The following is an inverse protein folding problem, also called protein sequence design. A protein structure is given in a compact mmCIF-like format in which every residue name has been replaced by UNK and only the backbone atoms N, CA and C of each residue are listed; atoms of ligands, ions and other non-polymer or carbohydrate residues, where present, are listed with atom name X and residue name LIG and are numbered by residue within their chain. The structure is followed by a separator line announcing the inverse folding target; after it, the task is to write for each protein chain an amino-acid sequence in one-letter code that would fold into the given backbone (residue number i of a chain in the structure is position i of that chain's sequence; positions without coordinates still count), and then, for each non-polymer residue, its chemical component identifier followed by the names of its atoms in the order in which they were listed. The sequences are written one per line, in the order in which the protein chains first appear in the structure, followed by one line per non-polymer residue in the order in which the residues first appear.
data_IF_236498614808
#
_entry.id   IF_236498614808
#
_cell.length_a   1.000
_cell.length_b   1.000
_cell.length_c   1.000
_cell.angle_alpha   90.00
_cell.angle_beta   90.00
_cell.angle_gamma   90.00
#
_symmetry.space_group_name_H-M   'P 1'
#
loop_
_entity.id
_entity.type
_entity.pdbx_description
1 polymer ?
#
# COMPACT_ATOMS: atom_id res chain seq x y z
N UNK A 1 24.19 4.20 -53.08
CA UNK A 1 22.49 4.31 -52.58
C UNK A 1 22.14 3.61 -51.52
N UNK A 2 21.50 4.25 -50.67
CA UNK A 2 21.26 3.59 -49.34
C UNK A 2 19.41 3.60 -49.12
N UNK A 3 18.91 2.41 -48.90
CA UNK A 3 17.22 2.64 -49.33
C UNK A 3 16.68 3.31 -48.14
N UNK A 4 15.89 3.88 -48.32
CA UNK A 4 14.86 4.67 -47.00
C UNK A 4 14.08 3.13 -46.47
N UNK A 5 14.55 3.03 -45.14
CA UNK A 5 13.12 2.08 -44.59
C UNK A 5 12.24 2.55 -44.38
N UNK A 6 10.97 1.81 -44.94
CA UNK A 6 9.55 2.44 -44.70
C UNK A 6 9.07 2.49 -43.25
N UNK A 7 8.36 3.66 -43.20
CA UNK A 7 7.75 4.17 -42.05
C UNK A 7 6.93 3.12 -41.40
N UNK A 8 7.21 2.62 -40.25
CA UNK A 8 6.50 0.95 -39.35
C UNK A 8 5.58 2.08 -39.01
N UNK A 9 4.14 1.66 -39.51
CA UNK A 9 2.69 1.81 -38.89
C UNK A 9 2.51 1.64 -37.66
N UNK A 10 2.39 2.66 -36.90
CA UNK A 10 1.54 2.65 -35.91
C UNK A 10 0.76 1.01 -35.38
N UNK A 11 0.69 0.62 -34.51
CA UNK A 11 0.26 -0.68 -33.93
C UNK A 11 -1.14 0.20 -34.08
N UNK A 12 -2.62 -0.73 -35.10
CA UNK A 12 -3.81 -0.48 -34.25
C UNK A 12 -4.41 -0.47 -33.07
N UNK A 13 -4.79 0.52 -32.28
CA UNK A 13 -5.28 0.27 -31.37
C UNK A 13 -6.02 -1.16 -30.72
N UNK A 14 -7.08 -1.73 -31.34
CA UNK A 14 -6.96 -3.43 -31.23
C UNK A 14 -5.39 -4.20 -30.89
N UNK A 15 -4.55 -3.91 -31.94
CA UNK A 15 -3.34 -4.97 -31.81
C UNK A 15 -3.02 -4.57 -30.12
N UNK A 16 -2.92 -3.21 -30.10
CA UNK A 16 -1.92 -2.60 -28.89
C UNK A 16 -2.40 -3.52 -27.73
N UNK A 17 -3.71 -2.63 -27.60
CA UNK A 17 -4.88 -4.04 -26.43
C UNK A 17 -4.48 -5.65 -26.13
N UNK A 18 -4.38 -5.67 -27.57
CA UNK A 18 -4.15 -7.82 -27.83
C UNK A 18 -2.77 -7.72 -26.54
N UNK A 19 -1.59 -6.96 -27.52
CA UNK A 19 -0.42 -7.04 -27.26
C UNK A 19 -0.09 -6.47 -25.45
N UNK A 20 -0.70 -5.92 -24.71
CA UNK A 20 -0.95 -4.84 -23.51
C UNK A 20 -1.38 -6.29 -22.71
N UNK A 21 -2.79 -6.74 -23.21
CA UNK A 21 -3.24 -7.87 -22.45
C UNK A 21 -2.48 -9.33 -22.61
N UNK A 22 -1.80 -9.76 -23.27
CA UNK A 22 -0.87 -10.73 -23.33
C UNK A 22 0.40 -10.51 -22.59
N UNK A 23 0.90 -9.34 -22.52
CA UNK A 23 1.42 -9.04 -21.48
C UNK A 23 1.59 -8.70 -20.05
N UNK A 24 0.18 -8.14 -19.37
CA UNK A 24 -0.95 -8.54 -18.72
C UNK A 24 -1.22 -9.78 -17.97
N UNK A 25 -1.79 -10.68 -18.74
CA UNK A 25 -2.61 -11.97 -18.97
C UNK A 25 -1.79 -13.27 -19.60
N UNK A 26 0.01 -12.98 -18.88
CA UNK A 26 0.73 -13.69 -18.86
C UNK A 26 0.30 -15.40 -18.01
N UNK A 27 -0.82 -15.63 -17.56
CA UNK A 27 -1.28 -16.40 -16.72
C UNK A 27 -1.64 -15.70 -15.24
N UNK A 28 -1.26 -14.92 -14.84
CA UNK A 28 -0.87 -14.23 -13.62
C UNK A 28 -1.83 -13.49 -12.87
N UNK A 29 -3.03 -13.17 -13.92
CA UNK A 29 -4.17 -12.86 -13.69
C UNK A 29 -5.88 -13.11 -14.32
N UNK A 30 -6.71 -13.23 -13.29
CA UNK A 30 -7.79 -13.70 -13.61
C UNK A 30 -8.24 -12.73 -14.63
N UNK A 31 -9.33 -12.94 -15.72
CA UNK A 31 -9.56 -11.96 -16.71
C UNK A 31 -10.46 -10.51 -16.36
N UNK A 32 -11.36 -10.68 -15.11
CA UNK A 32 -11.73 -9.44 -14.29
C UNK A 32 -10.93 -8.32 -14.05
N UNK A 33 -9.53 -8.74 -13.80
CA UNK A 33 -8.33 -8.14 -13.33
C UNK A 33 -7.92 -7.35 -14.84
N UNK A 34 -7.53 -8.43 -15.48
CA UNK A 34 -6.93 -7.69 -16.53
C UNK A 34 -8.07 -7.24 -17.41
N UNK A 35 -9.28 -7.00 -17.38
CA UNK A 35 -10.18 -5.90 -17.88
C UNK A 35 -10.18 -4.75 -17.03
N UNK A 36 -9.91 -4.58 -15.33
CA UNK A 36 -9.85 -3.64 -14.95
C UNK A 36 -8.45 -2.50 -15.18
N UNK A 37 -7.35 -3.43 -15.57
CA UNK A 37 -5.85 -3.10 -16.07
C UNK A 37 -5.84 -2.16 -16.97
N UNK A 38 -6.76 -3.22 -18.04
CA UNK A 38 -6.98 -2.21 -19.33
C UNK A 38 -8.15 -0.82 -19.31
N UNK A 39 -8.67 -0.86 -18.70
CA UNK A 39 -9.30 0.08 -18.48
C UNK A 39 -8.68 1.22 -17.62
N UNK A 40 -7.69 0.84 -16.82
CA UNK A 40 -6.73 1.97 -16.43
C UNK A 40 -5.57 2.88 -17.77
N UNK A 41 -5.58 1.76 -18.52
CA UNK A 41 -4.82 2.31 -19.64
C UNK A 41 -5.65 3.10 -20.42
N UNK A 42 -6.88 2.31 -21.00
CA UNK A 42 -7.66 3.13 -21.92
C UNK A 42 -8.13 4.76 -21.06
N UNK A 43 -8.29 4.90 -19.92
CA UNK A 43 -8.57 5.73 -19.36
C UNK A 43 -7.77 7.02 -19.24
N UNK A 44 -6.62 6.49 -19.45
CA UNK A 44 -5.14 7.31 -19.04
C UNK A 44 -4.87 7.29 -17.18
N UNK A 45 -5.34 6.14 -16.53
CA UNK A 45 -4.93 6.46 -15.39
C UNK A 45 -3.76 6.10 -15.31
N UNK A 46 -3.28 5.26 -16.48
CA UNK A 46 -1.85 5.19 -16.68
C UNK A 46 -1.53 4.71 -17.70
N UNK A 47 -0.21 5.20 -18.10
CA UNK A 47 0.12 4.63 -19.60
C UNK A 47 0.38 3.68 -20.25
N UNK A 48 1.36 2.71 -19.01
CA UNK A 48 1.82 1.69 -19.19
C UNK A 48 1.74 0.95 -17.72
N UNK A 49 1.94 -0.18 -17.51
CA UNK A 49 1.86 -1.00 -16.48
C UNK A 49 3.71 -1.86 -16.97
N UNK A 50 4.25 -1.30 -16.22
CA UNK A 50 5.66 -1.44 -15.96
C UNK A 50 5.98 -3.14 -15.78
N UNK A 51 6.99 -3.48 -14.85
CA UNK A 51 7.33 -4.71 -13.75
C UNK A 51 7.07 -4.56 -12.51
N UNK A 52 6.56 -5.44 -11.98
CA UNK A 52 6.75 -5.68 -10.59
C UNK A 52 7.75 -5.27 -9.58
N UNK A 53 7.44 -4.29 -8.65
CA UNK A 53 8.39 -4.05 -7.71
C UNK A 53 8.55 -4.86 -6.46
N UNK A 54 7.35 -4.95 -5.73
CA UNK A 54 7.30 -6.02 -4.36
C UNK A 54 5.96 -6.93 -4.79
N UNK A 55 6.22 -8.44 -4.23
CA UNK A 55 5.32 -9.03 -4.57
C UNK A 55 5.08 -9.72 -2.87
N UNK A 56 3.57 -9.98 -2.69
CA UNK A 56 3.53 -10.52 -1.18
C UNK A 56 2.71 -11.79 -1.75
N UNK A 57 2.37 -12.23 -0.42
CA UNK A 57 1.11 -13.77 -0.40
C UNK A 57 -0.14 -12.89 -0.80
N UNK A 58 -0.39 -11.38 -0.23
CA UNK A 58 -1.91 -11.24 -0.69
C UNK A 58 -2.00 -9.91 -1.81
N UNK A 59 -0.74 -9.49 -2.16
CA UNK A 59 -1.03 -8.49 -3.28
C UNK A 59 0.25 -8.67 -4.45
N UNK A 60 0.24 -8.47 -5.52
CA UNK A 60 1.55 -7.85 -6.09
C UNK A 60 1.22 -6.10 -6.39
N UNK A 61 2.78 -5.69 -6.26
CA UNK A 61 2.86 -4.11 -6.38
C UNK A 61 3.18 -3.78 -8.05
N UNK A 62 2.96 -3.10 -8.79
CA UNK A 62 3.53 -3.34 -9.97
C UNK A 62 3.82 -1.53 -10.15
N UNK A 63 5.07 -0.96 -10.72
CA UNK A 63 5.53 0.73 -11.34
C UNK A 63 4.08 0.18 -12.58
N UNK A 64 4.00 1.46 -12.63
CA UNK A 64 3.01 1.69 -14.05
C UNK A 64 3.91 3.54 -14.13
N UNK A 65 4.03 3.61 -15.62
CA UNK A 65 4.61 5.22 -16.13
C UNK A 65 3.22 5.95 -16.26
N UNK A 66 3.40 7.45 -15.83
CA UNK A 66 2.26 8.13 -15.81
C UNK A 66 2.73 9.58 -16.24
N UNK A 67 2.62 10.18 -17.60
CA UNK A 67 3.22 10.96 -18.05
C UNK A 67 4.83 11.20 -17.68
N UNK A 68 5.36 12.14 -17.19
CA UNK A 68 7.01 11.96 -16.72
C UNK A 68 7.07 11.50 -15.25
N UNK A 69 6.32 10.89 -14.76
CA UNK A 69 6.34 10.00 -13.24
C UNK A 69 6.08 9.23 -13.26
N UNK A 70 5.67 8.31 -11.80
CA UNK A 70 5.19 6.69 -12.33
C UNK A 70 4.29 6.92 -10.55
N UNK A 71 3.44 5.46 -11.45
CA UNK A 71 2.32 5.12 -9.63
C UNK A 71 2.59 4.01 -9.54
N UNK A 72 2.32 3.71 -8.50
CA UNK A 72 1.96 2.25 -7.69
C UNK A 72 0.63 1.16 -8.34
N UNK A 73 0.78 0.32 -8.89
CA UNK A 73 -0.74 -0.40 -8.53
C UNK A 73 -0.74 -1.81 -8.16
N UNK A 74 -1.32 -1.45 -7.49
CA UNK A 74 -1.65 -3.05 -6.24
C UNK A 74 -2.53 -3.93 -6.64
N UNK A 75 -2.41 -5.03 -6.78
CA UNK A 75 -3.49 -5.86 -7.30
C UNK A 75 -3.64 -7.30 -6.78
N UNK A 76 -4.32 -6.93 -5.93
CA UNK A 76 -5.03 -8.23 -4.51
C UNK A 76 -5.12 -9.15 -5.39
N UNK A 77 -4.52 -10.61 -4.75
CA UNK A 77 -4.58 -11.51 -5.21
C UNK A 77 -6.13 -12.40 -5.11
N UNK A 78 -7.12 -13.15 -6.10
CA UNK A 78 -8.35 -13.74 -4.95
C UNK A 78 -7.32 -15.62 -4.45
N UNK A 79 -6.32 -15.58 -5.53
CA UNK A 79 -5.91 -16.81 -4.38
C UNK A 79 -4.77 -16.61 -3.30
N UNK A 80 -5.32 -16.45 -2.13
CA UNK A 80 -5.21 -15.97 -1.07
C UNK A 80 -4.81 -17.19 -0.19
N UNK A 81 -3.84 -17.69 0.63
CA UNK A 81 -3.88 -18.97 1.41
C UNK A 81 -3.98 -18.28 2.88
N UNK A 82 -4.20 -17.00 3.06
CA UNK A 82 -4.17 -16.17 4.38
C UNK A 82 -5.73 -15.61 4.38
N UNK A 83 -6.89 -16.25 3.71
CA UNK A 83 -7.91 -15.61 3.42
C UNK A 83 -8.71 -15.37 4.96
N UNK A 84 -8.67 -16.34 5.72
CA UNK A 84 -9.11 -16.48 7.09
C UNK A 84 -8.49 -15.42 7.67
N UNK A 85 -7.11 -15.18 7.55
CA UNK A 85 -7.19 -14.04 8.93
C UNK A 85 -7.50 -12.54 8.10
N UNK A 86 -7.41 -12.57 7.13
CA UNK A 86 -8.05 -11.07 6.21
C UNK A 86 -9.69 -11.04 7.02
N UNK A 87 -10.17 -11.77 7.29
CA UNK A 87 -11.74 -11.82 7.66
C UNK A 87 -11.64 -11.25 9.28
N UNK A 88 -10.71 -11.22 10.15
CA UNK A 88 -10.52 -10.97 10.96
C UNK A 88 -9.82 -9.03 11.45
N UNK A 89 -9.66 -8.98 9.90
CA UNK A 89 -9.32 -7.37 10.21
C UNK A 89 -10.87 -6.85 9.44
N UNK A 90 -11.63 -7.37 8.99
CA UNK A 90 -12.86 -6.45 8.86
C UNK A 90 -14.24 -6.95 9.65
N UNK A 91 -14.65 -8.22 10.10
CA UNK A 91 -15.37 -8.66 11.35
C UNK A 91 -15.08 -7.61 11.97
N UNK A 92 -15.67 -7.05 12.98
CA UNK A 92 -16.09 -5.89 13.80
C UNK A 92 -15.73 -4.73 13.52
N UNK A 93 -15.53 -4.54 12.48
CA UNK A 93 -14.87 -2.55 12.06
C UNK A 93 -16.32 -2.44 11.47
N UNK A 94 -16.94 -1.15 11.90
CA UNK A 94 -18.50 -0.97 11.99
C UNK A 94 -18.67 -0.47 10.64
N UNK A 95 -17.46 0.03 10.08
CA UNK A 95 -17.76 0.26 8.53
C UNK A 95 -18.64 -0.63 7.40
N UNK A 96 -18.34 -1.96 8.14
CA UNK A 96 -18.41 -2.99 7.14
C UNK A 96 -19.81 -3.50 7.61
N UNK A 97 -20.90 -3.80 7.30
CA UNK A 97 -21.84 -4.38 8.32
C UNK A 97 -21.72 -5.62 7.37
N UNK A 98 -22.11 -6.84 8.24
CA UNK A 98 -21.77 -8.57 7.38
C UNK A 98 -21.05 -8.68 6.78
N UNK A 99 -19.61 -8.33 6.43
CA UNK A 99 -18.68 -8.56 5.66
C UNK A 99 -18.88 -10.09 4.91
N UNK A 100 -18.79 -10.20 3.78
CA UNK A 100 -19.25 -11.51 2.85
C UNK A 100 -17.60 -12.21 3.62
N UNK A 101 -18.52 -13.84 3.90
CA UNK A 101 -17.03 -14.66 4.01
C UNK A 101 -16.69 -15.37 2.81
N UNK A 102 -16.97 -14.90 1.17
CA UNK A 102 -16.62 -15.09 0.13
C UNK A 102 -15.26 -14.36 -0.78
N UNK A 103 -14.23 -15.44 -1.20
CA UNK A 103 -13.12 -14.78 -1.27
C UNK A 103 -13.36 -13.52 -2.25
N UNK A 104 -13.94 -13.77 -3.65
CA UNK A 104 -13.67 -12.31 -4.38
C UNK A 104 -14.31 -11.03 -3.63
N UNK A 105 -15.66 -11.18 -2.60
CA UNK A 105 -16.18 -10.12 -2.21
C UNK A 105 -15.01 -9.52 -0.96
N UNK A 106 -14.68 -10.54 -0.05
CA UNK A 106 -13.65 -9.92 0.70
C UNK A 106 -12.33 -9.14 0.18
N UNK A 107 -11.62 -9.74 -0.24
CA UNK A 107 -10.49 -9.38 -1.53
C UNK A 107 -10.68 -7.82 -2.08
N UNK A 108 -12.23 -7.60 -2.86
CA UNK A 108 -12.65 -6.19 -3.07
C UNK A 108 -12.81 -5.22 -2.20
N UNK A 109 -13.35 -5.61 -0.74
CA UNK A 109 -13.59 -5.42 0.41
C UNK A 109 -12.33 -4.59 0.82
N UNK A 110 -10.86 -5.67 0.78
CA UNK A 110 -9.72 -4.85 1.26
C UNK A 110 -9.28 -3.78 0.49
N UNK A 111 -9.32 -4.08 -0.67
CA UNK A 111 -8.72 -3.07 -2.10
C UNK A 111 -9.61 -1.48 -1.59
N UNK A 112 -10.49 -1.34 -0.88
CA UNK A 112 -11.83 -0.34 -0.69
C UNK A 112 -11.42 -0.13 0.25
N UNK A 113 -10.77 -0.48 1.21
CA UNK A 113 -10.41 -0.61 2.87
C UNK A 113 -8.90 -0.18 2.35
N UNK A 114 -8.05 -0.29 1.87
CA UNK A 114 -6.72 0.20 2.03
C UNK A 114 -6.86 1.70 1.23
N UNK A 115 -7.91 1.76 0.09
CA UNK A 115 -8.13 3.12 -0.64
C UNK A 115 -8.10 4.13 0.20
N UNK A 116 -9.39 3.49 1.52
CA UNK A 116 -10.28 4.74 2.25
C UNK A 116 -9.38 4.78 3.39
N UNK A 117 -8.57 3.75 3.91
CA UNK A 117 -7.71 3.98 5.08
C UNK A 117 -6.15 5.26 4.70
N UNK A 118 -5.50 4.96 3.41
CA UNK A 118 -4.94 5.64 2.90
C UNK A 118 -5.30 7.27 2.59
N UNK A 119 -6.82 7.27 2.56
CA UNK A 119 -7.70 8.52 1.79
C UNK A 119 -7.37 9.37 3.64
N UNK A 120 -7.85 8.24 4.95
CA UNK A 120 -8.24 9.21 6.01
C UNK A 120 -6.69 9.67 6.39
N UNK A 121 -5.61 8.57 6.50
CA UNK A 121 -4.75 9.16 6.82
C UNK A 121 -3.62 10.37 6.36
N UNK A 122 -3.92 10.20 4.80
CA UNK A 122 -3.54 11.51 4.38
C UNK A 122 -4.03 12.85 4.76
N UNK A 123 -5.34 12.80 4.71
CA UNK A 123 -6.16 13.82 5.30
C UNK A 123 -5.84 14.15 6.98
N UNK A 124 -5.35 13.19 7.77
CA UNK A 124 -5.15 13.79 8.49
C UNK A 124 -3.60 13.91 8.88
N UNK A 125 -2.70 13.91 7.78
CA UNK A 125 -1.25 14.68 7.52
C UNK A 125 -0.17 13.25 8.13
N UNK A 126 -0.86 12.35 8.02
CA UNK A 126 0.01 11.52 7.65
C UNK A 126 0.74 11.04 6.63
N UNK A 127 2.21 11.10 6.67
CA UNK A 127 3.04 10.59 5.84
C UNK A 127 2.87 9.23 4.90
N UNK A 128 1.79 8.51 4.00
CA UNK A 128 1.23 7.64 3.67
C UNK A 128 1.65 8.18 1.73
N UNK A 129 1.62 6.73 0.97
CA UNK A 129 1.16 7.64 -0.68
C UNK A 129 -0.07 7.77 -0.87
N UNK A 130 -0.30 8.77 -1.57
CA UNK A 130 -1.54 9.40 -2.38
C UNK A 130 -2.01 8.08 -2.94
N UNK A 131 -4.05 7.93 -2.67
CA UNK A 131 -4.12 6.99 -3.06
C UNK A 131 -4.90 7.78 -4.77
N UNK A 132 -4.91 7.45 -5.51
CA UNK A 132 -5.64 8.02 -6.51
C UNK A 132 -7.12 7.25 -6.93
N UNK A 133 -7.07 5.92 -7.15
CA UNK A 133 -8.22 5.34 -7.25
C UNK A 133 -8.26 3.57 -6.72
N UNK A 134 -9.35 3.16 -6.87
CA UNK A 134 -9.19 1.77 -6.71
C UNK A 134 -10.88 0.91 -7.34
N UNK A 135 -10.48 0.37 -7.75
CA UNK A 135 -11.38 -0.18 -8.91
C UNK A 135 -11.20 -2.22 -8.69
N UNK A 136 -12.30 -2.84 -7.81
CA UNK A 136 -12.56 -4.46 -7.84
C UNK A 136 -11.08 -4.54 -6.82
N UNK A 137 -10.57 -5.47 -7.25
CA UNK A 137 -9.69 -5.82 -6.56
C UNK A 137 -8.05 -4.85 -6.86
N UNK A 138 -8.34 -3.65 -7.83
CA UNK A 138 -6.71 -3.00 -8.16
C UNK A 138 -7.02 -1.60 -7.10
N UNK A 139 -6.05 -1.21 -6.55
CA UNK A 139 -5.34 0.45 -5.96
C UNK A 139 -4.34 0.74 -7.21
N UNK A 140 -4.31 1.42 -7.01
CA UNK A 140 -3.64 3.02 -7.48
C UNK A 140 -3.13 4.18 -7.06
N UNK A 141 -1.86 4.25 -6.52
CA UNK A 141 -1.78 5.18 -5.58
C UNK A 141 0.04 6.01 -6.06
N UNK A 142 0.24 6.59 -5.25
CA UNK A 142 1.59 7.33 -5.33
C UNK A 142 2.44 6.19 -5.48
N UNK A 143 3.70 6.36 -6.38
CA UNK A 143 4.52 5.41 -6.56
C UNK A 143 5.98 6.01 -5.89
N UNK A 144 6.04 5.65 -4.11
CA UNK A 144 7.44 6.15 -3.46
C UNK A 144 8.94 5.95 -3.96
N UNK A 145 9.24 6.77 -4.86
CA UNK A 145 10.66 6.38 -5.62
C UNK A 145 11.31 7.31 -6.63
N UNK A 146 12.40 7.31 -6.58
CA UNK A 146 13.39 8.25 -7.76
C UNK A 146 13.97 7.74 -8.74
N UNK A 147 13.73 8.12 -10.04
CA UNK A 147 13.75 7.85 -11.00
C UNK A 147 13.16 6.25 -12.10
N UNK A 148 12.00 6.51 -11.48
CA UNK A 148 11.53 5.20 -10.92
C UNK A 148 12.20 3.69 -10.58
N UNK A 149 12.67 3.86 -9.68
CA UNK A 149 13.30 3.25 -8.42
C UNK A 149 12.71 3.41 -7.27
N UNK A 150 12.30 2.10 -6.49
CA UNK A 150 11.28 1.89 -5.65
C UNK A 150 12.38 3.00 -4.02
N UNK A 151 11.67 3.65 -3.24
CA UNK A 151 12.23 3.78 -1.75
C UNK A 151 12.71 2.69 -1.42
N UNK A 152 13.65 2.73 -0.38
CA UNK A 152 13.86 1.58 0.10
C UNK A 152 12.95 1.51 1.56
N UNK A 153 13.08 0.50 2.01
CA UNK A 153 12.26 -0.25 3.20
C UNK A 153 13.08 0.23 4.54
N UNK A 154 12.45 0.61 5.56
CA UNK A 154 12.97 0.95 6.88
C UNK A 154 13.89 -0.10 7.27
N UNK A 155 13.50 -1.64 7.13
CA UNK A 155 14.39 -2.93 7.64
C UNK A 155 15.45 -2.71 6.09
N UNK A 156 15.64 -2.39 5.36
CA UNK A 156 16.58 -2.12 4.61
C UNK A 156 18.36 -1.62 4.39
N UNK A 157 17.93 0.22 5.33
CA UNK A 157 18.71 0.85 5.46
C UNK A 157 19.33 1.01 6.98
N UNK A 158 20.27 1.42 7.45
CA UNK A 158 21.02 1.75 8.22
C UNK A 158 20.35 3.53 8.21
N UNK A 159 19.71 4.03 9.73
CA UNK A 159 19.56 4.72 10.08
C UNK A 159 20.76 5.91 10.11
N UNK A 160 20.92 7.59 9.78
CA UNK A 160 21.86 8.30 10.08
C UNK A 160 21.22 8.79 11.36
N UNK A 161 20.14 9.03 11.39
CA UNK A 161 19.49 9.82 12.84
C UNK A 161 18.12 8.96 13.06
N UNK A 162 18.64 7.67 14.07
CA UNK A 162 17.23 7.19 14.40
C UNK A 162 16.16 7.95 15.23
N UNK A 163 16.85 8.86 15.58
CA UNK A 163 15.94 9.84 16.76
C UNK A 163 15.09 10.66 16.10
N UNK A 164 15.59 11.12 15.29
CA UNK A 164 14.31 12.48 14.32
C UNK A 164 13.69 11.23 13.27
N UNK A 165 13.93 9.85 13.27
CA UNK A 165 13.38 9.00 12.01
C UNK A 165 12.00 8.74 13.37
N UNK A 166 12.66 8.23 14.21
CA UNK A 166 11.92 7.65 15.48
C UNK A 166 10.83 8.64 15.44
N UNK A 167 10.47 10.35 15.77
CA UNK A 167 10.02 10.96 15.94
C UNK A 167 9.03 11.28 14.57
N UNK A 168 9.36 11.16 13.82
CA UNK A 168 8.37 11.53 12.38
C UNK A 168 7.42 10.70 12.55
N UNK A 169 7.93 8.96 12.64
CA UNK A 169 7.43 7.84 13.16
C UNK A 169 5.99 7.82 13.98
N UNK A 170 6.70 8.59 15.07
CA UNK A 170 5.65 8.74 16.27
C UNK A 170 4.70 9.58 16.25
N UNK A 171 5.13 10.16 15.44
CA UNK A 171 3.99 11.57 15.06
C UNK A 171 3.10 11.25 14.32
N UNK A 172 3.59 10.16 13.13
CA UNK A 172 2.54 10.05 12.20
C UNK A 172 1.71 9.21 12.38
N UNK A 173 2.02 8.08 13.69
CA UNK A 173 0.75 7.53 14.70
C UNK A 173 0.06 8.03 15.54
N UNK A 174 0.50 9.04 15.99
CA UNK A 174 -0.42 10.27 16.95
C UNK A 174 -1.26 10.97 15.77
N UNK A 175 -1.08 11.31 14.81
CA UNK A 175 -2.07 11.43 13.51
C UNK A 175 -2.85 10.48 13.28
N UNK A 176 -2.76 9.08 13.00
CA UNK A 176 -3.18 8.22 12.55
C UNK A 176 -4.13 7.79 13.28
N UNK A 177 -3.94 7.62 14.93
CA UNK A 177 -4.87 7.34 16.12
C UNK A 177 -5.70 8.48 16.18
N UNK A 178 -5.60 9.62 16.00
CA UNK A 178 -6.24 10.57 16.16
C UNK A 178 -7.35 11.26 14.76
N UNK A 179 -7.05 10.12 13.74
CA UNK A 179 -7.87 10.21 12.65
C UNK A 179 -9.03 8.98 12.81
N UNK A 180 -9.26 7.73 14.10
CA UNK A 180 -9.59 7.07 14.39
C UNK A 180 -9.02 5.64 13.89
N UNK A 181 -7.52 5.45 13.31
CA UNK A 181 -7.36 4.25 12.59
C UNK A 181 -6.04 3.89 13.50
N UNK A 182 -5.84 2.27 13.19
CA UNK A 182 -5.19 1.41 14.17
C UNK A 182 -4.38 0.73 12.36
N UNK A 183 -2.68 1.21 12.40
CA UNK A 183 -2.25 -0.28 11.14
C UNK A 183 -2.36 -1.60 11.04
N UNK A 184 -2.30 -1.72 12.25
CA UNK A 184 -2.50 -3.40 12.78
C UNK A 184 -1.48 -4.20 12.26
N UNK A 185 -0.15 -3.45 11.18
CA UNK A 185 0.66 -4.33 11.19
C UNK A 185 2.20 -3.36 11.02
N UNK A 186 2.72 -2.82 11.55
CA UNK A 186 3.04 -1.64 11.56
C UNK A 186 4.69 -2.29 12.15
N UNK A 187 5.40 -2.08 11.51
CA UNK A 187 6.77 -2.89 11.24
C UNK A 187 7.52 -2.06 10.36
N UNK A 188 9.26 -2.11 10.59
CA UNK A 188 10.00 -1.53 9.77
C UNK A 188 10.08 -1.84 8.31
N UNK A 189 8.50 -2.98 7.77
CA UNK A 189 8.81 -4.04 6.70
C UNK A 189 7.56 -3.14 6.23
N UNK A 190 6.55 -2.14 7.36
CA UNK A 190 5.79 -1.32 6.07
C UNK A 190 5.84 0.49 6.63
N UNK A 191 7.38 0.74 6.69
CA UNK A 191 7.47 1.77 6.15
C UNK A 191 8.87 2.23 4.93
N UNK A 192 8.45 2.99 4.29
CA UNK A 192 9.13 3.08 3.53
C UNK A 192 10.10 4.59 3.50
N UNK A 193 11.38 5.05 3.26
CA UNK A 193 12.07 6.19 3.31
C UNK A 193 12.12 7.02 2.00
N UNK A 194 11.02 7.82 1.86
CA UNK A 194 11.26 8.36 0.45
C UNK A 194 11.03 9.95 0.97
N UNK A 195 12.44 10.42 0.15
CA UNK A 195 13.02 11.41 0.13
C UNK A 195 13.54 12.32 1.59
N UNK A 196 13.40 11.42 1.99
CA UNK A 196 14.52 11.62 3.93
C UNK A 196 12.89 11.35 4.60
N UNK A 197 12.27 10.96 4.43
CA UNK A 197 10.78 10.94 5.40
C UNK A 197 10.29 9.66 5.10
N UNK A 198 10.23 9.03 6.71
CA UNK A 198 9.19 7.68 6.86
C UNK A 198 7.61 7.77 6.55
N UNK A 199 7.57 7.36 5.26
CA UNK A 199 5.61 7.06 4.74
C UNK A 199 5.58 5.41 5.13
N UNK A 200 4.22 5.49 5.73
CA UNK A 200 3.89 3.99 5.85
C UNK A 200 2.97 3.46 4.35
N UNK A 201 3.16 2.40 4.74
CA UNK A 201 2.63 1.80 3.46
C UNK A 201 1.96 0.33 3.77
N UNK A 202 0.98 -0.31 2.72
CA UNK A 202 0.20 -1.45 3.34
C UNK A 202 -0.89 -1.01 4.13
N UNK A 203 -1.92 -0.89 4.06
CA UNK A 203 -3.23 -0.35 4.79
C UNK A 203 -4.27 -1.01 4.53
N UNK A 204 -3.83 -2.53 4.20
CA UNK A 204 -4.77 -3.22 4.28
C UNK A 204 -5.86 -3.72 5.49
N UNK A 205 -5.12 -3.88 6.23
CA UNK A 205 -4.99 -4.80 8.04
C UNK A 205 -5.88 -3.43 8.51
N UNK A 206 -5.49 -2.32 8.23
CA UNK A 206 -5.77 -0.53 9.42
C UNK A 206 -6.98 -1.21 9.57
N UNK A 207 -7.20 -0.85 10.54
CA UNK A 207 -9.08 -1.08 11.46
C UNK A 207 -9.19 0.11 12.16
N UNK A 208 -10.78 0.06 12.02
CA UNK A 208 -11.03 1.57 12.94
C UNK A 208 -10.92 1.42 14.34
N UNK A 209 -10.19 2.24 15.39
CA UNK A 209 -10.15 2.10 16.78
C UNK A 209 -11.54 1.70 17.61
N UNK A 210 -12.32 1.58 16.52
CA UNK A 210 -14.07 0.71 17.05
C UNK A 210 -13.70 -0.54 17.38
N UNK A 211 -12.79 -1.11 16.35
CA UNK A 211 -12.93 -2.24 16.25
C UNK A 211 -12.49 -3.05 17.89
N UNK A 212 -13.10 -4.29 17.97
CA UNK A 212 -12.71 -4.75 19.29
C UNK A 212 -11.52 -4.61 19.85
N UNK A 213 -10.50 -5.84 18.64
CA UNK A 213 -9.23 -5.71 18.69
C UNK A 213 -8.45 -4.44 18.59
N UNK A 214 -8.78 -3.09 17.75
CA UNK A 214 -7.75 -2.27 18.18
C UNK A 214 -6.78 -1.61 19.01
N UNK A 215 -7.49 -2.32 20.26
CA UNK A 215 -6.22 -1.78 21.08
C UNK A 215 -5.50 -2.50 21.10
N UNK A 216 -4.89 -4.22 21.09
CA UNK A 216 -4.25 -5.14 20.77
C UNK A 216 -3.20 -4.93 19.78
N UNK A 217 -3.83 -4.06 18.49
CA UNK A 217 -3.35 -4.21 17.26
C UNK A 217 -2.22 -2.56 17.57
N UNK A 218 -3.17 -2.01 18.01
CA UNK A 218 -2.03 -0.70 18.28
C UNK A 218 -0.64 -0.74 19.42
N UNK A 219 -0.95 -1.94 20.76
CA UNK A 219 0.33 -2.17 21.64
C UNK A 219 1.43 -3.00 20.62
N UNK A 220 0.85 -4.14 19.56
CA UNK A 220 1.64 -4.65 19.25
C UNK A 220 2.31 -3.91 18.00
N UNK A 221 1.59 -2.67 17.35
CA UNK A 221 1.99 -1.21 16.63
C UNK A 221 3.27 -1.50 17.22
N UNK A 222 2.86 -0.32 18.65
CA UNK A 222 3.71 0.12 19.40
C UNK A 222 4.69 -0.69 19.51
N UNK A 223 4.87 -1.78 20.27
CA UNK A 223 5.98 -2.54 20.64
C UNK A 223 6.88 -2.63 19.48
N UNK A 224 6.38 -2.82 18.92
CA UNK A 224 7.30 -3.61 16.67
C UNK A 224 8.17 -2.18 16.41
N UNK A 225 7.68 -1.07 16.58
CA UNK A 225 7.99 0.16 16.38
C UNK A 225 9.65 0.32 17.11
N UNK A 226 9.02 0.42 18.68
CA UNK A 226 9.50 0.66 19.87
C UNK A 226 10.99 -0.23 19.65
N UNK A 227 10.78 -1.61 19.47
CA UNK A 227 11.80 -2.63 19.51
C UNK A 227 12.54 -2.56 18.24
N UNK A 228 12.42 -1.73 17.14
CA UNK A 228 13.42 -1.38 16.22
C UNK A 228 13.95 -0.46 16.32
N UNK A 229 13.90 0.70 17.13
CA UNK A 229 14.40 2.34 17.27
C UNK A 229 15.28 1.76 18.88
N UNK A 230 15.20 1.26 19.51
CA UNK A 230 15.50 0.57 20.58
C UNK A 230 17.29 -0.20 20.38
N UNK A 231 16.81 -1.29 19.02
CA UNK A 231 18.43 -1.42 18.33
C UNK A 231 19.23 -0.69 17.90
N UNK A 232 18.28 0.50 17.24
CA UNK A 232 19.02 1.36 16.59
C UNK A 232 19.31 2.77 17.60
N UNK A 233 19.63 2.27 19.25
CA UNK A 233 19.89 3.47 20.22
C UNK A 233 18.77 4.25 20.79
N UNK A 234 17.73 4.26 20.21
CA UNK A 234 16.96 5.11 20.87
C UNK A 234 16.21 4.78 22.20
N UNK A 235 16.21 5.17 23.36
CA UNK A 235 15.57 4.72 24.41
C UNK A 235 14.27 5.10 24.59
N UNK A 236 13.35 3.77 24.11
CA UNK A 236 11.79 3.64 24.25
C UNK A 236 11.48 2.32 24.28
N UNK A 237 9.75 2.23 25.25
CA UNK A 237 9.64 1.04 24.99
C UNK A 237 8.43 1.67 24.71
N UNK A 238 7.82 0.07 24.03
CA UNK A 238 6.70 0.22 23.79
C UNK A 238 5.03 0.63 24.23
N UNK A 239 5.26 0.41 25.66
CA UNK A 239 4.90 0.95 26.71
C UNK A 239 4.56 2.54 26.93
N UNK A 240 5.79 3.07 26.60
CA UNK A 240 6.18 5.05 26.42
C UNK A 240 5.24 5.38 25.02
N UNK A 241 6.08 4.90 23.71
CA UNK A 241 5.23 5.17 22.55
C UNK A 241 3.83 5.02 22.33
N UNK A 242 3.24 3.62 23.06
CA UNK A 242 1.87 3.27 23.27
C UNK A 242 1.01 4.90 23.65
N UNK A 243 1.80 5.63 25.33
CA UNK A 243 0.93 5.92 25.91
C UNK A 243 1.17 7.60 25.33
N UNK A 244 2.10 7.82 24.36
CA UNK A 244 2.05 8.65 23.83
C UNK A 244 1.06 9.43 22.75
N UNK A 245 0.88 7.90 22.03
CA UNK A 245 0.14 8.02 20.97
C UNK A 245 -1.58 7.87 21.12
N UNK A 246 -1.79 7.56 22.41
CA UNK A 246 -2.65 7.63 23.10
C UNK A 246 -2.96 8.55 23.78
N UNK A 247 -1.87 9.64 23.90
CA UNK A 247 -2.14 11.04 24.77
C UNK A 247 -2.73 10.85 26.71
N UNK A 248 -2.16 8.93 26.82
CA UNK A 248 -2.75 8.84 28.44
C UNK A 248 -1.37 9.72 28.88
N UNK A 249 -1.18 10.29 30.17
CA UNK A 249 -0.18 10.37 30.65
C UNK A 249 -0.13 8.90 31.42
N UNK A 250 1.44 9.03 31.53
CA UNK A 250 1.97 7.75 32.41
C UNK A 250 2.50 7.74 33.44
#
# INVERSE_FOLDING_TARGET
MALRMGKRKAPKREDKQIKERNMIAGGVFEDKTVDVLINLLNAKVIDSLDCPVSGGKEAIVFRASKGKGYRAVKVFKYENTSFRKMFDYVDGDPRFYKPSRQKRPLVQLWAKKEYANLKACRGAGVLVPEPFLCRENVLVMEFLGVGGIQSALLSEVVLEDAEKTFETIAQNMEKMFSAGLVHADLSEYNVMLHKGEPYFIDFAQGVSLKHPRAAEWLEKDCANVAKFFSKAGVRITGKDLLARVTNKRV
#
